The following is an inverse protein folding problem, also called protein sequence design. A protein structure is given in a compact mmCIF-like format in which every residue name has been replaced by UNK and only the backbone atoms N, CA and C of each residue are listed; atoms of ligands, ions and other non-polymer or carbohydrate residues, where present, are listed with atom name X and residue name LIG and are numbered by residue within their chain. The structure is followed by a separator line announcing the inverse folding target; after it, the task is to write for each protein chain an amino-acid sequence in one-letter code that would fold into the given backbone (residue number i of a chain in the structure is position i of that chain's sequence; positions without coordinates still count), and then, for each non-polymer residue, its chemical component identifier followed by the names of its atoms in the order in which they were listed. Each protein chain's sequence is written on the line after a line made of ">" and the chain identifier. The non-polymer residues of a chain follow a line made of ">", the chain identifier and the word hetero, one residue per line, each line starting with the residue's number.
data_IF_139089462062
#
_entry.id   IF_139089462062
#
_cell.length_a   1.000
_cell.length_b   1.000
_cell.length_c   1.000
_cell.angle_alpha   90.00
_cell.angle_beta   90.00
_cell.angle_gamma   90.00
#
_symmetry.space_group_name_H-M   'P 1'
#
loop_
_entity.id
_entity.type
_entity.pdbx_description
1 polymer ?
#
# COMPACT_ATOMS: atom_id res chain seq x y z
N UNK A 1 6.70 57.33 4.39
CA UNK A 1 7.51 57.17 2.93
C UNK A 1 8.78 57.97 2.69
N UNK A 2 9.93 57.29 2.28
CA UNK A 2 10.99 58.52 1.72
C UNK A 2 10.46 59.41 0.75
N UNK A 3 10.69 60.35 0.73
CA UNK A 3 10.75 61.29 -0.28
C UNK A 3 11.02 60.67 -1.78
N UNK A 4 12.10 60.30 -2.28
CA UNK A 4 12.30 59.49 -2.78
C UNK A 4 11.23 58.61 -3.07
N UNK A 5 10.70 57.72 -2.48
CA UNK A 5 9.72 56.58 -3.20
C UNK A 5 8.72 57.44 -3.58
N UNK A 6 8.30 58.51 -2.75
CA UNK A 6 6.91 59.57 -3.34
C UNK A 6 7.13 60.28 -4.74
N UNK A 7 8.36 60.64 -5.01
CA UNK A 7 8.46 61.04 -6.01
C UNK A 7 8.80 60.01 -7.18
N UNK A 8 9.09 58.68 -7.10
CA UNK A 8 8.48 57.29 -7.91
C UNK A 8 7.48 57.23 -8.06
N UNK A 9 6.50 57.04 -7.49
CA UNK A 9 5.29 56.63 -7.58
C UNK A 9 4.60 57.67 -8.35
N UNK A 10 4.85 58.87 -8.33
CA UNK A 10 4.33 60.13 -8.77
C UNK A 10 4.49 59.81 -10.70
N UNK A 11 5.89 59.38 -10.22
CA UNK A 11 6.43 59.16 -12.18
C UNK A 11 5.68 57.82 -12.71
N UNK A 12 5.98 56.64 -12.02
CA UNK A 12 4.83 55.73 -12.34
C UNK A 12 3.27 56.15 -12.47
N UNK A 13 2.63 56.42 -11.77
CA UNK A 13 1.18 56.90 -12.34
C UNK A 13 1.17 58.00 -13.75
N UNK A 14 2.30 58.56 -13.36
CA UNK A 14 1.97 59.34 -14.45
C UNK A 14 2.49 59.14 -15.87
N UNK A 15 2.86 57.60 -15.33
CA UNK A 15 3.41 56.69 -16.63
C UNK A 15 2.42 55.43 -17.07
N UNK A 16 1.09 56.35 -15.96
CA UNK A 16 0.21 55.13 -16.98
C UNK A 16 -0.37 53.98 -15.56
N UNK A 17 0.51 53.70 -14.50
CA UNK A 17 0.60 52.69 -13.68
C UNK A 17 -0.53 52.95 -12.93
N UNK A 18 -1.68 51.74 -12.91
CA UNK A 18 -2.83 51.89 -11.98
C UNK A 18 -2.58 51.48 -10.92
N UNK A 19 -1.96 50.20 -10.58
CA UNK A 19 -1.65 49.01 -9.68
C UNK A 19 -0.68 49.30 -8.43
N UNK A 20 -1.54 49.53 -7.27
CA UNK A 20 -0.68 49.85 -5.91
C UNK A 20 -0.23 48.27 -5.22
N UNK A 21 -0.16 47.44 -6.19
CA UNK A 21 1.00 46.44 -5.71
C UNK A 21 2.08 46.51 -6.18
N UNK A 22 3.15 45.47 -5.28
CA UNK A 22 4.18 45.37 -5.61
C UNK A 22 4.61 44.95 -6.95
N UNK A 23 5.55 44.90 -7.92
CA UNK A 23 5.70 44.21 -9.35
C UNK A 23 6.77 42.74 -8.24
N UNK A 24 6.45 41.65 -8.94
CA UNK A 24 6.89 40.79 -8.76
C UNK A 24 8.44 40.66 -8.88
N UNK A 25 9.34 40.75 -7.33
CA UNK A 25 10.99 41.35 -7.39
C UNK A 25 11.62 40.03 -8.30
N UNK A 26 12.39 40.63 -9.26
CA UNK A 26 13.58 39.80 -9.65
C UNK A 26 14.25 38.88 -9.00
N UNK A 27 14.01 37.67 -8.94
CA UNK A 27 14.79 36.83 -7.67
C UNK A 27 16.07 36.43 -8.30
N UNK A 28 17.19 36.06 -7.51
CA UNK A 28 18.60 35.57 -8.11
C UNK A 28 18.26 34.41 -9.20
N UNK A 29 18.57 34.52 -10.67
CA UNK A 29 18.75 33.66 -11.44
C UNK A 29 18.91 32.75 -10.47
N UNK A 30 18.69 31.32 -10.62
CA UNK A 30 19.01 29.79 -10.25
C UNK A 30 19.86 29.42 -11.10
N UNK A 31 20.74 29.48 -11.29
CA UNK A 31 22.66 29.89 -12.03
C UNK A 31 22.36 28.00 -12.30
N UNK A 32 22.13 27.58 -11.22
CA UNK A 32 22.49 25.99 -11.19
C UNK A 32 21.64 24.97 -11.84
N UNK A 33 20.05 25.25 -12.07
CA UNK A 33 19.52 24.11 -12.75
C UNK A 33 19.66 24.38 -14.28
N UNK A 34 20.37 24.19 -14.75
CA UNK A 34 21.09 23.51 -16.13
C UNK A 34 19.88 22.35 -16.68
N UNK A 35 19.02 23.13 -17.24
CA UNK A 35 18.61 21.78 -18.55
C UNK A 35 18.71 20.52 -18.71
N UNK A 36 20.31 20.86 -18.69
CA UNK A 36 21.02 19.51 -18.84
C UNK A 36 21.02 18.90 -17.70
N UNK A 37 21.61 19.47 -16.51
CA UNK A 37 21.14 18.56 -15.42
C UNK A 37 20.04 18.35 -15.07
N UNK A 38 18.52 18.56 -15.42
CA UNK A 38 17.80 18.09 -15.13
C UNK A 38 17.81 16.89 -16.09
N UNK A 39 18.01 16.82 -17.10
CA UNK A 39 17.77 15.80 -17.95
C UNK A 39 18.83 14.42 -17.99
N UNK A 40 20.16 15.24 -17.53
CA UNK A 40 21.00 14.21 -16.77
C UNK A 40 20.63 13.14 -15.40
N UNK A 41 19.75 13.73 -14.56
CA UNK A 41 19.00 13.66 -13.37
C UNK A 41 17.63 12.36 -13.97
N UNK A 42 17.07 13.21 -14.42
CA UNK A 42 15.81 12.21 -15.08
C UNK A 42 15.97 11.09 -15.70
N UNK A 43 17.02 10.83 -16.69
CA UNK A 43 17.71 9.67 -17.47
C UNK A 43 18.16 8.81 -16.32
N UNK A 44 18.88 9.45 -14.65
CA UNK A 44 19.48 8.11 -14.03
C UNK A 44 18.07 7.52 -13.36
N UNK A 45 17.37 8.26 -12.95
CA UNK A 45 15.80 7.73 -12.30
C UNK A 45 14.95 6.85 -13.16
N UNK A 46 15.21 7.17 -14.73
CA UNK A 46 14.45 6.65 -15.31
C UNK A 46 15.06 5.18 -15.57
N UNK A 47 16.36 5.33 -15.35
CA UNK A 47 17.16 4.01 -15.72
C UNK A 47 17.16 2.99 -14.27
N UNK A 48 17.29 3.50 -13.02
CA UNK A 48 16.91 2.71 -11.61
C UNK A 48 15.97 3.85 -10.57
N UNK A 49 14.72 3.45 -10.70
CA UNK A 49 13.77 4.31 -9.97
C UNK A 49 14.37 4.63 -8.04
N UNK A 50 15.12 3.46 -8.20
CA UNK A 50 15.84 3.23 -7.03
C UNK A 50 16.77 3.64 -6.37
N UNK A 51 17.38 4.91 -7.27
CA UNK A 51 18.76 5.17 -7.42
C UNK A 51 18.60 6.26 -6.20
N UNK A 52 19.57 6.70 -4.89
CA UNK A 52 19.18 7.11 -4.01
C UNK A 52 20.34 9.22 -4.31
N UNK A 53 19.42 9.87 -3.84
CA UNK A 53 20.00 11.53 -4.11
C UNK A 53 21.48 11.67 -3.99
N UNK A 54 22.33 10.77 -2.72
CA UNK A 54 23.77 10.80 -2.57
C UNK A 54 24.52 10.06 -3.89
N UNK A 55 23.74 9.47 -4.38
CA UNK A 55 24.88 8.26 -5.26
C UNK A 55 24.23 9.11 -6.86
N UNK A 56 23.72 10.13 -7.12
CA UNK A 56 23.25 10.94 -8.34
C UNK A 56 24.59 11.89 -8.25
N UNK A 57 24.19 12.73 -6.72
CA UNK A 57 24.93 13.75 -6.71
C UNK A 57 26.81 12.94 -6.83
N UNK A 58 27.03 11.87 -6.48
CA UNK A 58 28.44 11.18 -7.09
C UNK A 58 28.94 11.35 -8.47
N UNK A 59 27.60 10.36 -9.14
CA UNK A 59 27.58 10.66 -10.44
C UNK A 59 27.96 11.49 -11.34
N UNK A 60 26.92 12.76 -11.26
CA UNK A 60 26.93 13.88 -11.85
C UNK A 60 27.46 14.96 -11.51
N UNK A 61 28.12 14.95 -10.02
CA UNK A 61 29.06 15.78 -9.49
C UNK A 61 28.17 17.33 -9.18
N UNK A 62 27.30 17.05 -9.33
CA UNK A 62 26.16 17.94 -9.09
C UNK A 62 25.84 18.04 -7.37
N UNK A 63 26.12 19.60 -6.41
CA UNK A 63 25.69 19.86 -5.29
C UNK A 63 24.32 19.07 -5.32
N UNK A 64 23.81 18.14 -3.69
CA UNK A 64 22.85 17.45 -3.21
C UNK A 64 21.51 18.01 -3.20
N UNK A 65 21.72 19.30 -2.81
CA UNK A 65 20.70 20.50 -2.80
C UNK A 65 19.82 20.97 -4.26
N UNK A 66 20.87 20.65 -4.97
CA UNK A 66 20.11 20.73 -6.32
C UNK A 66 19.63 19.48 -6.89
N UNK A 67 20.15 18.41 -6.73
CA UNK A 67 19.52 17.51 -7.06
C UNK A 67 18.49 17.08 -6.32
N UNK A 68 17.81 17.67 -5.17
CA UNK A 68 17.24 17.58 -4.30
C UNK A 68 16.03 18.27 -4.88
N UNK A 69 16.19 19.49 -5.18
CA UNK A 69 15.38 20.53 -5.86
C UNK A 69 14.65 20.31 -6.92
N UNK A 70 15.57 19.25 -8.10
CA UNK A 70 15.17 18.97 -9.46
C UNK A 70 14.23 17.65 -9.28
N UNK A 71 14.52 16.98 -8.12
CA UNK A 71 13.60 15.57 -7.76
C UNK A 71 12.31 15.81 -7.82
N UNK A 72 12.45 16.93 -6.27
CA UNK A 72 11.16 17.36 -5.75
C UNK A 72 10.25 18.43 -6.21
N UNK A 73 11.08 19.50 -6.74
CA UNK A 73 10.06 20.61 -7.22
C UNK A 73 10.32 20.45 -9.04
N UNK A 74 11.08 20.08 -9.75
CA UNK A 74 11.16 20.06 -10.88
C UNK A 74 10.48 18.81 -11.67
N UNK A 75 10.83 17.50 -11.25
CA UNK A 75 10.04 16.08 -11.75
C UNK A 75 9.42 15.90 -10.80
N UNK A 76 8.39 16.64 -10.05
CA UNK A 76 7.72 16.27 -8.90
C UNK A 76 7.66 14.89 -7.69
N UNK A 77 9.29 14.24 -8.03
CA UNK A 77 9.14 12.74 -7.57
C UNK A 77 9.01 12.70 -5.95
N UNK A 78 8.03 12.36 -5.32
CA UNK A 78 8.26 11.28 -4.03
C UNK A 78 8.34 10.14 -3.47
N UNK A 79 8.99 10.43 -2.75
CA UNK A 79 9.60 9.03 -2.12
C UNK A 79 8.01 7.87 -1.55
N UNK A 80 8.04 6.85 -2.37
CA UNK A 80 7.07 5.79 -2.33
C UNK A 80 7.45 4.98 -1.26
N UNK A 81 6.96 4.71 -0.16
CA UNK A 81 7.60 3.47 0.81
C UNK A 81 6.60 2.96 0.78
N UNK A 82 7.02 1.61 -0.35
CA UNK A 82 6.03 0.24 -0.15
C UNK A 82 6.69 -0.43 0.68
N UNK A 83 6.41 -0.63 2.02
CA UNK A 83 6.44 -1.87 2.64
C UNK A 83 6.36 -3.08 1.73
N UNK A 84 7.43 -3.66 1.01
CA UNK A 84 7.38 -5.27 1.11
C UNK A 84 7.11 -6.01 2.36
N UNK A 85 6.53 -6.93 2.20
CA UNK A 85 6.74 -7.75 3.43
C UNK A 85 7.99 -8.86 2.98
N UNK A 86 8.81 -8.86 3.42
CA UNK A 86 9.91 -9.29 3.57
C UNK A 86 10.50 -10.86 3.24
N UNK A 87 8.99 -11.36 3.21
CA UNK A 87 8.63 -12.63 2.80
C UNK A 87 8.61 -12.88 0.92
N UNK A 88 8.68 -11.64 0.36
CA UNK A 88 8.35 -11.94 -0.78
C UNK A 88 9.28 -11.40 -1.83
N UNK A 89 10.57 -12.00 -1.68
CA UNK A 89 11.28 -12.05 -2.59
C UNK A 89 10.84 -13.40 -3.38
N UNK A 90 10.41 -13.06 -4.25
CA UNK A 90 9.90 -14.15 -5.54
C UNK A 90 11.28 -14.81 -5.70
N UNK A 91 12.50 -14.02 -5.99
CA UNK A 91 13.90 -14.55 -6.32
C UNK A 91 14.22 -15.90 -5.70
N UNK A 92 13.96 -15.76 -3.95
CA UNK A 92 14.38 -16.75 -3.09
C UNK A 92 13.42 -17.89 -2.83
N UNK A 93 12.13 -17.80 -2.99
CA UNK A 93 11.38 -18.91 -3.16
C UNK A 93 11.63 -20.49 -4.15
N UNK A 94 11.46 -20.89 -3.88
CA UNK A 94 11.71 -22.43 -4.55
C UNK A 94 10.75 -22.39 -6.03
N UNK A 95 11.96 -23.23 -6.71
CA UNK A 95 10.92 -23.53 -8.21
C UNK A 95 9.38 -23.97 -7.85
N UNK A 96 9.21 -25.65 -6.63
CA UNK A 96 7.95 -25.89 -6.58
C UNK A 96 6.78 -24.61 -6.17
N UNK A 97 7.69 -23.93 -5.30
CA UNK A 97 6.46 -22.72 -4.42
C UNK A 97 6.16 -21.71 -5.67
N UNK A 98 7.14 -21.39 -6.31
CA UNK A 98 6.35 -20.46 -7.66
C UNK A 98 5.35 -21.49 -8.51
N UNK A 99 5.86 -22.73 -9.00
CA UNK A 99 4.54 -23.39 -9.61
C UNK A 99 3.21 -23.48 -8.52
N UNK A 100 2.96 -23.91 -7.33
CA UNK A 100 2.47 -23.66 -6.57
C UNK A 100 1.14 -22.41 -6.57
N UNK A 101 2.38 -21.07 -6.77
CA UNK A 101 2.07 -20.01 -6.77
C UNK A 101 0.84 -19.72 -7.88
N UNK A 102 1.61 -20.11 -9.32
CA UNK A 102 0.60 -19.89 -10.25
C UNK A 102 -0.09 -21.36 -10.38
N UNK A 103 -0.57 -21.98 -10.03
CA UNK A 103 -1.73 -22.97 -9.56
C UNK A 103 -2.83 -22.70 -8.86
N UNK A 104 -2.52 -21.85 -7.84
CA UNK A 104 -3.25 -21.16 -7.02
C UNK A 104 -4.17 -19.68 -7.45
N UNK A 105 -3.27 -18.93 -8.15
CA UNK A 105 -3.80 -18.16 -9.20
C UNK A 105 -4.78 -18.49 -10.16
N UNK A 106 -4.14 -19.77 -11.04
CA UNK A 106 -5.32 -20.21 -12.29
C UNK A 106 -6.73 -21.28 -11.49
N UNK A 107 -6.03 -21.51 -10.55
CA UNK A 107 -7.89 -22.52 -9.84
C UNK A 107 -8.45 -20.82 -9.01
N UNK A 108 -8.27 -19.84 -8.49
CA UNK A 108 -8.66 -19.40 -7.49
C UNK A 108 -9.77 -18.23 -9.15
N UNK A 109 -9.27 -17.98 -10.29
CA UNK A 109 -9.75 -17.02 -10.87
C UNK A 109 -11.05 -18.27 -11.87
N UNK A 110 -10.60 -19.25 -11.84
CA UNK A 110 -11.42 -20.21 -12.47
C UNK A 110 -12.44 -20.49 -11.75
N UNK A 111 -12.85 -20.52 -10.41
CA UNK A 111 -13.47 -20.99 -9.10
C UNK A 111 -14.44 -19.35 -8.31
N UNK A 112 -15.45 -20.11 -7.99
CA UNK A 112 -16.05 -18.95 -7.32
C UNK A 112 -15.62 -19.42 -6.06
N UNK A 113 -14.91 -18.18 -5.75
CA UNK A 113 -13.75 -18.01 -4.19
C UNK A 113 -14.67 -17.45 -3.04
N UNK A 114 -14.77 -17.88 -1.99
CA UNK A 114 -15.02 -17.52 -0.80
C UNK A 114 -13.56 -17.09 0.19
N UNK A 115 -13.49 -15.93 0.19
CA UNK A 115 -12.23 -15.58 1.38
C UNK A 115 -13.08 -15.62 2.66
N UNK A 116 -12.58 -16.22 3.81
CA UNK A 116 -12.79 -15.78 4.66
C UNK A 116 -11.98 -16.15 6.01
N UNK A 117 -11.52 -14.72 6.63
CA UNK A 117 -10.64 -14.63 7.92
C UNK A 117 -11.29 -14.34 8.93
N UNK A 118 -11.15 -15.23 10.22
CA UNK A 118 -11.47 -15.55 11.33
C UNK A 118 -11.36 -13.92 11.67
N UNK A 119 -11.48 -12.73 11.45
CA UNK A 119 -11.86 -11.42 12.17
C UNK A 119 -13.51 -11.38 12.78
N UNK A 120 -13.37 -11.57 13.93
CA UNK A 120 -14.62 -11.20 14.60
C UNK A 120 -14.14 -9.74 15.13
N UNK A 121 -14.21 -8.61 14.32
CA UNK A 121 -14.16 -7.34 14.90
C UNK A 121 -14.28 -6.76 16.20
N UNK A 122 -15.27 -7.92 16.81
CA UNK A 122 -16.72 -7.22 17.87
C UNK A 122 -16.72 -7.86 18.99
N UNK A 123 -15.89 -9.30 19.03
CA UNK A 123 -15.72 -10.00 20.49
C UNK A 123 -14.16 -9.97 20.55
N UNK A 124 -13.66 -8.75 21.49
CA UNK A 124 -12.53 -9.48 22.36
C UNK A 124 -11.30 -8.99 21.90
N UNK A 125 -10.48 -8.45 21.88
CA UNK A 125 -8.45 -8.13 22.60
C UNK A 125 -9.28 -8.50 23.25
N UNK A 126 -9.57 -10.12 24.06
CA UNK A 126 -9.09 -10.84 25.24
C UNK A 126 -8.92 -11.77 25.25
N UNK A 127 -8.04 -12.44 25.75
CA UNK A 127 -7.71 -14.04 25.72
C UNK A 127 -7.68 -15.38 24.67
N UNK A 128 -6.46 -15.82 24.63
CA UNK A 128 -5.88 -16.88 24.06
C UNK A 128 -6.23 -17.58 22.58
N UNK A 129 -4.84 -18.04 22.22
CA UNK A 129 -5.31 -19.51 21.29
C UNK A 129 -6.21 -19.78 21.36
N UNK A 130 -7.18 -19.25 20.38
CA UNK A 130 -8.42 -20.06 20.14
C UNK A 130 -8.66 -21.06 19.51
N UNK A 131 -9.33 -22.00 20.07
CA UNK A 131 -9.29 -23.84 20.19
C UNK A 131 -10.05 -23.68 18.26
N UNK A 132 -9.87 -24.97 17.54
CA UNK A 132 -9.98 -25.51 16.67
C UNK A 132 -11.44 -25.64 16.63
N UNK A 133 -12.63 -25.39 17.73
CA UNK A 133 -13.63 -26.15 18.22
C UNK A 133 -14.17 -24.48 18.13
N UNK A 134 -13.85 -23.50 18.55
CA UNK A 134 -13.63 -22.12 18.34
C UNK A 134 -13.57 -21.74 16.88
N UNK A 135 -13.06 -22.08 16.31
CA UNK A 135 -12.71 -22.07 14.39
C UNK A 135 -14.34 -22.75 13.80
N UNK A 136 -14.31 -23.65 13.87
CA UNK A 136 -15.59 -24.26 13.70
C UNK A 136 -16.68 -23.71 14.38
N UNK A 137 -17.39 -23.00 15.07
CA UNK A 137 -18.47 -22.36 15.78
C UNK A 137 -18.46 -20.92 14.83
N UNK A 138 -17.21 -20.45 14.27
CA UNK A 138 -17.17 -19.14 13.27
C UNK A 138 -17.73 -19.56 11.54
N UNK A 139 -17.68 -20.82 11.57
CA UNK A 139 -18.24 -21.20 10.23
C UNK A 139 -19.87 -21.28 10.50
N UNK A 140 -20.64 -21.84 11.22
CA UNK A 140 -21.62 -22.16 11.44
C UNK A 140 -22.36 -20.02 11.59
N UNK A 141 -21.71 -19.54 12.20
CA UNK A 141 -21.78 -17.84 11.62
C UNK A 141 -21.90 -17.36 10.64
N UNK A 142 -20.68 -17.66 9.98
CA UNK A 142 -20.66 -17.73 8.49
C UNK A 142 -21.57 -18.04 7.74
N UNK A 143 -22.24 -19.55 7.56
CA UNK A 143 -23.06 -20.29 7.17
C UNK A 143 -24.69 -19.34 6.98
N UNK A 144 -24.62 -18.94 8.16
CA UNK A 144 -25.90 -18.23 8.95
C UNK A 144 -26.07 -16.77 8.52
N UNK A 145 -24.75 -16.06 8.05
CA UNK A 145 -24.49 -15.24 6.76
C UNK A 145 -24.50 -15.38 5.62
N UNK A 146 -24.12 -16.33 4.79
CA UNK A 146 -24.00 -16.65 3.39
C UNK A 146 -25.90 -16.91 3.39
N UNK A 147 -26.57 -17.28 4.39
CA UNK A 147 -28.00 -17.77 4.08
C UNK A 147 -28.70 -16.13 3.89
N UNK A 148 -28.10 -15.28 4.91
CA UNK A 148 -29.06 -14.15 4.66
C UNK A 148 -28.18 -13.15 4.19
N UNK A 149 -27.29 -13.16 3.35
CA UNK A 149 -26.72 -12.05 2.72
C UNK A 149 -26.86 -12.46 1.17
N UNK A 150 -26.24 -13.62 0.93
CA UNK A 150 -25.75 -14.49 -0.53
C UNK A 150 -26.80 -16.20 -0.74
N UNK A 151 -28.09 -16.16 -0.38
CA UNK A 151 -28.45 -17.30 -0.37
C UNK A 151 -27.86 -18.16 -1.35
N UNK A 152 -28.40 -17.80 -2.50
CA UNK A 152 -27.52 -18.85 -3.75
C UNK A 152 -26.01 -19.24 -3.97
N UNK A 153 -24.88 -18.47 -3.49
CA UNK A 153 -23.72 -19.14 -2.83
C UNK A 153 -24.11 -20.58 -2.49
N UNK A 154 -24.58 -21.03 -1.54
CA UNK A 154 -24.98 -22.27 -0.85
C UNK A 154 -25.57 -23.22 -2.11
N UNK A 155 -26.28 -22.76 -2.97
CA UNK A 155 -26.48 -23.44 -4.12
C UNK A 155 -25.91 -24.18 -5.13
N UNK A 156 -25.08 -22.84 -5.71
CA UNK A 156 -24.00 -22.94 -6.70
C UNK A 156 -22.73 -23.36 -6.40
N UNK A 157 -22.75 -23.64 -5.12
CA UNK A 157 -21.60 -23.79 -4.57
C UNK A 157 -19.86 -23.12 -4.64
N UNK A 158 -19.26 -23.25 -3.65
CA UNK A 158 -17.99 -22.56 -3.50
C UNK A 158 -16.79 -22.67 -3.32
N UNK A 159 -15.64 -22.50 -3.53
CA UNK A 159 -14.45 -22.78 -2.97
C UNK A 159 -13.83 -22.02 -1.67
N UNK A 160 -13.64 -22.43 -0.54
CA UNK A 160 -13.24 -21.74 0.69
C UNK A 160 -11.63 -21.19 0.17
N UNK A 161 -11.92 -20.17 0.46
CA UNK A 161 -9.87 -19.67 0.72
C UNK A 161 -9.87 -19.13 2.17
N UNK A 162 -8.80 -19.92 3.07
CA UNK A 162 -8.38 -19.48 3.95
C UNK A 162 -6.84 -20.24 3.76
N UNK A 163 -5.95 -19.22 4.74
CA UNK A 163 -4.70 -19.71 5.30
C UNK A 163 -4.22 -21.01 5.98
N UNK A 164 -2.74 -21.06 6.00
CA UNK A 164 -2.48 -22.34 6.40
C UNK A 164 -2.17 -22.32 7.70
N UNK A 165 -2.65 -21.73 8.62
CA UNK A 165 -2.49 -21.50 9.80
C UNK A 165 -2.97 -22.71 10.75
N UNK A 166 -2.44 -22.93 11.97
CA UNK A 166 -2.34 -24.16 12.49
C UNK A 166 -3.83 -24.80 13.03
N UNK A 167 -4.80 -23.78 13.24
CA UNK A 167 -6.23 -23.66 13.51
C UNK A 167 -7.08 -24.71 12.41
N UNK A 168 -6.55 -24.14 10.99
CA UNK A 168 -7.10 -24.66 10.29
C UNK A 168 -6.69 -25.92 9.35
N UNK A 169 -5.70 -25.88 9.58
CA UNK A 169 -5.00 -27.53 9.42
C UNK A 169 -5.63 -28.61 10.74
N UNK A 170 -6.20 -28.22 11.78
CA UNK A 170 -6.16 -29.41 13.13
C UNK A 170 -7.23 -30.30 12.44
N UNK A 171 -7.37 -31.55 12.73
CA UNK A 171 -8.27 -32.46 12.69
C UNK A 171 -9.90 -32.21 12.59
N UNK A 172 -10.38 -31.70 13.83
CA UNK A 172 -11.15 -30.98 14.06
C UNK A 172 -12.14 -29.97 13.06
N UNK A 173 -11.38 -29.13 12.54
CA UNK A 173 -11.53 -28.23 11.79
C UNK A 173 -11.65 -28.76 10.07
N UNK A 174 -11.00 -30.22 9.58
CA UNK A 174 -11.07 -30.44 8.52
C UNK A 174 -12.19 -31.69 8.47
N UNK A 175 -12.46 -32.06 9.38
CA UNK A 175 -13.29 -32.85 9.74
C UNK A 175 -15.16 -31.87 9.47
N UNK A 176 -14.95 -31.35 9.96
CA UNK A 176 -15.92 -30.02 10.18
C UNK A 176 -16.50 -30.02 8.34
N UNK A 177 -15.36 -29.16 7.78
CA UNK A 177 -15.52 -29.06 6.00
C UNK A 177 -15.67 -30.45 5.34
N UNK A 178 -15.21 -31.36 6.12
CA UNK A 178 -15.52 -32.78 5.32
C UNK A 178 -17.11 -32.71 4.91
N UNK A 179 -17.72 -32.74 6.23
CA UNK A 179 -19.25 -32.48 6.87
C UNK A 179 -20.28 -32.03 6.08
N UNK A 180 -19.51 -30.46 5.84
CA UNK A 180 -20.66 -29.77 5.09
C UNK A 180 -20.00 -30.15 3.37
N UNK A 181 -18.94 -30.64 3.39
CA UNK A 181 -18.74 -30.73 1.71
C UNK A 181 -17.78 -29.50 0.97
N UNK A 182 -17.49 -28.67 1.85
CA UNK A 182 -16.73 -27.43 1.01
C UNK A 182 -15.37 -28.14 0.71
N UNK A 183 -15.72 -27.17 -0.36
CA UNK A 183 -14.12 -27.75 -0.88
C UNK A 183 -12.92 -26.62 -0.32
N UNK A 184 -11.66 -26.70 -0.23
CA UNK A 184 -10.55 -25.70 0.16
C UNK A 184 -10.01 -25.58 -0.67
N UNK A 185 -9.76 -24.37 -1.38
CA UNK A 185 -8.70 -23.59 -2.04
C UNK A 185 -7.08 -24.17 -1.84
N UNK A 186 -6.21 -25.18 -2.52
CA UNK A 186 -5.00 -25.38 -1.49
C UNK A 186 -3.91 -23.79 -1.48
N UNK A 187 -3.85 -23.23 -0.15
CA UNK A 187 -3.13 -22.26 -0.10
C UNK A 187 -1.53 -22.62 -0.32
N UNK A 188 -0.47 -21.84 -1.01
CA UNK A 188 0.87 -22.13 -0.74
C UNK A 188 1.50 -21.60 0.25
N UNK A 189 2.12 -22.17 0.72
CA UNK A 189 3.38 -22.00 1.93
C UNK A 189 4.17 -20.91 2.12
N UNK A 190 3.68 -19.98 2.97
CA UNK A 190 4.78 -18.56 2.73
C UNK A 190 4.20 -17.75 2.19
N UNK A 191 2.76 -17.81 1.65
CA UNK A 191 2.44 -16.89 0.41
C UNK A 191 0.72 -15.88 1.17
N UNK A 192 1.20 -14.46 1.97
CA UNK A 192 0.75 -14.22 2.69
C UNK A 192 0.22 -13.16 1.90
N UNK A 193 0.75 -12.89 0.60
CA UNK A 193 0.24 -11.70 -0.16
C UNK A 193 -0.83 -12.69 -1.00
N UNK A 194 -0.76 -13.87 -1.91
CA UNK A 194 -2.35 -14.42 -2.02
C UNK A 194 -3.38 -14.25 -1.21
N UNK A 195 -3.35 -14.30 -0.15
CA UNK A 195 -4.67 -14.28 0.68
C UNK A 195 -5.57 -12.43 0.83
N UNK A 196 -6.70 -12.62 -0.40
CA UNK A 196 -7.50 -11.20 -0.24
C UNK A 196 -7.21 -10.46 1.00
N UNK A 197 -7.53 -11.37 2.24
CA UNK A 197 -7.57 -11.09 4.21
C UNK A 197 -6.53 -10.49 4.43
N UNK A 198 -5.41 -10.64 3.98
CA UNK A 198 -3.74 -10.70 4.45
C UNK A 198 -3.44 -9.44 3.54
N UNK A 199 -3.34 -9.39 2.26
CA UNK A 199 -2.79 -8.32 1.47
C UNK A 199 -4.31 -7.06 1.10
N UNK A 200 -5.41 -7.34 1.41
CA UNK A 200 -6.07 -6.16 1.33
C UNK A 200 -6.67 -5.43 3.26
N UNK A 201 -7.16 -6.50 3.69
CA UNK A 201 -7.42 -5.88 4.90
C UNK A 201 -6.19 -5.72 5.62
N UNK A 202 -4.77 -6.50 6.11
CA UNK A 202 -4.01 -5.41 6.83
C UNK A 202 -3.77 -4.02 6.13
N UNK A 203 -2.75 -4.09 5.14
CA UNK A 203 -3.00 -2.85 4.18
C UNK A 203 -3.88 -1.31 4.38
N UNK A 204 -5.40 -1.86 4.52
CA UNK A 204 -6.40 -0.56 4.84
C UNK A 204 -6.52 -0.64 5.75
N UNK A 205 -6.71 -1.31 6.77
CA UNK A 205 -7.03 -1.79 8.13
C UNK A 205 -6.10 -0.72 8.89
N UNK A 206 -4.85 -1.12 8.63
CA UNK A 206 -3.42 -0.24 9.59
C UNK A 206 -2.73 1.25 9.50
N UNK A 207 -3.68 1.48 8.16
CA UNK A 207 -3.70 3.07 7.63
C UNK A 207 -4.64 3.90 8.60
N UNK A 208 -5.98 2.87 8.92
CA UNK A 208 -6.83 3.73 9.71
C UNK A 208 -6.37 3.42 11.33
N UNK A 209 -5.23 2.66 11.56
CA UNK A 209 -5.46 2.49 13.12
C UNK A 209 -3.96 3.52 13.31
N UNK A 210 -3.46 4.01 12.88
CA UNK A 210 -2.14 4.38 12.75
C UNK A 210 -2.38 6.13 13.03
N UNK A 211 -3.93 6.21 12.50
CA UNK A 211 -4.38 7.44 12.99
C UNK A 211 -5.28 7.74 14.38
N UNK A 212 -5.44 6.54 15.18
CA UNK A 212 -5.85 6.71 16.59
C UNK A 212 -5.12 5.74 17.29
N UNK A 213 -4.26 6.55 18.58
CA UNK A 213 -4.10 6.06 19.51
C UNK A 213 -4.89 5.89 20.64
N UNK A 214 -4.77 4.29 20.67
CA UNK A 214 -5.58 3.63 21.33
C UNK A 214 -4.98 4.08 22.99
N UNK A 215 -5.59 4.78 23.69
CA UNK A 215 -5.13 4.67 25.20
C UNK A 215 -6.12 3.60 25.93
N UNK A 216 -5.08 3.25 26.46
CA UNK A 216 -4.95 1.75 27.68
C UNK A 216 -5.95 2.52 28.60
N UNK A 217 -6.77 1.83 28.81
CA UNK A 217 -7.57 2.50 30.26
C UNK A 217 -7.36 1.69 31.25
N UNK A 218 -6.23 2.06 31.97
CA UNK A 218 -6.28 1.10 33.19
C UNK A 218 -7.06 1.09 34.49
#
# INVERSE_FOLDING_TARGET
>A
MSRSRVYQWCIWFGEGRTSLENEPKSGRPKILTNEENTTRVDELFQFDRRTKIREITLKLEIAKSTVHEIVHDTLGCRKVDKARPHDLETSLLSLDQKVQRAEFRRLRDGCRVLGYKSCDPLRNFATGSGSAAQYCRTFDRLIDAIRRKRPGLLRRGFVLQHDNATLHSANLTQQWLQCYGWEILPHPTHSPDLAPSDFKFVFTFEASFRRHGFRDRR
#
